data_IF_375213816811
#
_entry.id   IF_375213816811
#
_cell.length_a   1.000
_cell.length_b   1.000
_cell.length_c   1.000
_cell.angle_alpha   90.00
_cell.angle_beta   90.00
_cell.angle_gamma   90.00
#
_symmetry.space_group_name_H-M   'P 1'
#
loop_
_entity.id
_entity.type
_entity.pdbx_description
1 polymer ?
#
# COMPACT_ATOMS: atom_id res chain seq x y z
N UNK A 1 -25.80 38.11 -19.45
CA UNK A 1 -25.15 37.13 -20.45
C UNK A 1 -24.23 36.27 -19.72
N UNK A 2 -23.69 36.08 -18.71
CA UNK A 2 -22.70 35.28 -17.59
C UNK A 2 -23.84 34.62 -17.21
N UNK A 3 -24.82 34.31 -16.66
CA UNK A 3 -25.21 33.47 -15.56
C UNK A 3 -25.92 32.30 -16.53
N UNK A 4 -26.29 32.52 -17.81
CA UNK A 4 -26.63 31.75 -18.43
C UNK A 4 -25.26 30.42 -19.31
N UNK A 5 -24.27 31.17 -19.09
CA UNK A 5 -22.98 30.46 -19.81
C UNK A 5 -22.04 29.63 -18.38
N UNK A 6 -22.55 30.39 -17.34
CA UNK A 6 -22.30 29.92 -15.97
C UNK A 6 -22.67 28.78 -15.96
N UNK A 7 -24.57 28.51 -15.65
CA UNK A 7 -25.37 27.60 -15.56
C UNK A 7 -25.32 26.29 -16.86
N UNK A 8 -24.79 26.66 -18.19
CA UNK A 8 -24.39 25.53 -19.31
C UNK A 8 -22.91 24.61 -18.97
N UNK A 9 -22.28 25.48 -18.45
CA UNK A 9 -20.96 25.08 -18.41
C UNK A 9 -21.35 23.74 -17.18
N UNK A 10 -21.54 24.81 -15.88
CA UNK A 10 -21.97 23.33 -15.11
C UNK A 10 -22.88 22.41 -15.05
N UNK A 11 -23.93 22.18 -16.43
CA UNK A 11 -24.73 21.49 -16.85
C UNK A 11 -23.71 20.25 -17.53
N UNK A 12 -23.25 21.09 -18.36
CA UNK A 12 -22.20 20.00 -19.55
C UNK A 12 -20.84 19.42 -18.35
N UNK A 13 -20.61 19.90 -17.41
CA UNK A 13 -19.75 19.27 -16.39
C UNK A 13 -20.37 17.94 -15.57
N UNK A 14 -21.90 17.79 -15.52
CA UNK A 14 -22.39 17.03 -14.49
C UNK A 14 -22.53 16.11 -15.45
N UNK A 15 -23.40 16.06 -16.63
CA UNK A 15 -23.69 15.22 -17.88
C UNK A 15 -22.12 14.47 -18.84
N UNK A 16 -21.65 15.17 -18.98
CA UNK A 16 -19.90 14.78 -18.89
C UNK A 16 -19.27 13.86 -17.76
N UNK A 17 -19.58 14.77 -16.04
CA UNK A 17 -19.00 13.83 -15.37
C UNK A 17 -19.59 12.68 -14.62
N UNK A 18 -18.54 11.48 -14.95
CA UNK A 18 -18.83 10.14 -14.09
C UNK A 18 -20.21 9.60 -14.87
N UNK A 19 -19.63 8.60 -15.67
CA UNK A 19 -20.87 7.67 -16.30
C UNK A 19 -20.79 6.92 -14.65
N UNK A 20 -22.17 6.48 -13.86
CA UNK A 20 -22.03 5.84 -12.56
C UNK A 20 -21.62 4.82 -13.00
N UNK A 21 -20.40 4.14 -12.07
CA UNK A 21 -19.86 2.48 -12.21
C UNK A 21 -21.05 1.40 -12.74
N UNK A 22 -20.93 0.87 -13.72
CA UNK A 22 -21.76 -0.04 -14.42
C UNK A 22 -21.33 -1.00 -13.19
N UNK A 23 -22.56 -2.08 -12.93
CA UNK A 23 -22.66 -2.56 -12.07
C UNK A 23 -22.14 -4.22 -12.78
N UNK A 24 -20.83 -4.64 -12.82
CA UNK A 24 -20.19 -5.97 -13.01
C UNK A 24 -20.95 -6.73 -12.52
N UNK A 25 -20.49 -8.34 -12.71
CA UNK A 25 -20.95 -9.42 -11.98
C UNK A 25 -19.62 -10.08 -12.05
N UNK A 26 -19.07 -10.43 -11.17
CA UNK A 26 -17.28 -10.70 -11.01
C UNK A 26 -17.78 -11.96 -11.81
N UNK A 27 -16.71 -12.51 -12.15
CA UNK A 27 -16.26 -14.08 -12.70
C UNK A 27 -16.43 -15.07 -11.90
N UNK A 28 -17.09 -15.94 -12.65
CA UNK A 28 -17.02 -17.36 -11.90
C UNK A 28 -15.45 -17.80 -10.82
N UNK A 29 -15.95 -18.15 -9.80
CA UNK A 29 -15.20 -18.13 -8.77
C UNK A 29 -13.89 -17.09 -8.13
N UNK A 30 -14.30 -16.10 -8.87
CA UNK A 30 -13.73 -15.17 -7.88
C UNK A 30 -13.73 -14.65 -6.63
N UNK A 31 -14.74 -14.66 -5.72
CA UNK A 31 -15.17 -14.82 -4.06
C UNK A 31 -14.36 -16.06 -3.53
N UNK A 32 -14.32 -16.87 -4.44
CA UNK A 32 -13.42 -18.38 -4.17
C UNK A 32 -11.80 -18.18 -4.02
N UNK A 33 -11.27 -17.52 -4.82
CA UNK A 33 -9.65 -17.08 -5.12
C UNK A 33 -9.80 -15.97 -3.75
N UNK A 34 -10.50 -15.18 -3.36
CA UNK A 34 -10.28 -14.40 -2.73
C UNK A 34 -10.14 -14.35 -1.20
N UNK A 35 -11.32 -15.72 -1.07
CA UNK A 35 -11.35 -16.27 0.07
C UNK A 35 -9.87 -17.43 0.70
N UNK A 36 -9.76 -18.08 -0.54
CA UNK A 36 -8.62 -18.93 -0.25
C UNK A 36 -6.98 -18.49 0.12
N UNK A 37 -7.33 -17.17 -0.79
CA UNK A 37 -6.20 -16.17 -0.66
C UNK A 37 -5.85 -15.28 0.79
N UNK A 38 -7.11 -15.60 1.57
CA UNK A 38 -7.51 -14.54 3.09
C UNK A 38 -7.72 -13.37 2.20
N UNK A 39 -8.28 -12.69 1.38
CA UNK A 39 -8.41 -11.34 0.84
C UNK A 39 -9.79 -10.87 1.73
N UNK A 40 -9.58 -10.19 2.89
CA UNK A 40 -10.74 -9.87 3.59
C UNK A 40 -11.91 -8.74 3.09
N UNK A 41 -12.80 -8.43 3.87
CA UNK A 41 -13.63 -7.54 3.15
C UNK A 41 -13.38 -6.04 3.80
N UNK A 42 -12.53 -5.75 4.66
CA UNK A 42 -11.85 -4.85 5.48
C UNK A 42 -10.69 -4.60 4.68
N UNK A 43 -10.43 -3.09 4.03
CA UNK A 43 -9.45 -2.90 3.61
C UNK A 43 -8.89 -1.51 4.51
N UNK A 44 -7.30 -1.82 4.07
CA UNK A 44 -6.67 -0.23 4.58
C UNK A 44 -6.85 -0.64 6.08
N UNK A 45 -5.84 0.11 6.39
CA UNK A 45 -5.27 0.34 8.02
C UNK A 45 -6.11 1.44 9.20
N UNK A 46 -6.68 0.70 9.93
CA UNK A 46 -7.39 1.32 10.77
C UNK A 46 -7.38 2.56 11.59
N UNK A 47 -5.81 2.63 11.63
CA UNK A 47 -5.15 3.94 11.86
C UNK A 47 -5.38 4.87 11.03
N UNK A 48 -5.08 4.72 10.17
CA UNK A 48 -5.01 5.71 9.00
C UNK A 48 -6.68 5.94 8.45
N UNK A 49 -7.63 5.24 8.74
CA UNK A 49 -9.23 5.37 8.54
C UNK A 49 -9.36 6.05 9.96
N UNK A 50 -9.25 6.20 11.01
CA UNK A 50 -9.02 6.57 11.66
C UNK A 50 -9.16 8.20 11.95
N UNK A 51 -7.46 8.56 11.36
CA UNK A 51 -7.39 9.88 11.01
C UNK A 51 -7.86 10.37 10.06
N UNK A 52 -8.75 10.05 8.67
CA UNK A 52 -8.82 10.49 8.03
C UNK A 52 -10.44 10.81 8.17
N UNK A 53 -11.01 10.09 8.84
CA UNK A 53 -12.26 10.16 9.84
C UNK A 53 -12.46 11.36 10.23
N UNK A 54 -11.22 11.56 11.26
CA UNK A 54 -11.36 12.50 11.79
C UNK A 54 -11.16 14.19 11.61
N UNK A 55 -10.81 14.31 10.27
CA UNK A 55 -10.50 15.29 9.61
C UNK A 55 -11.73 15.74 9.82
N UNK A 56 -12.76 15.36 9.10
CA UNK A 56 -14.10 15.93 9.43
C UNK A 56 -14.69 17.03 10.58
N UNK A 57 -13.45 17.23 11.32
CA UNK A 57 -14.34 17.38 12.58
C UNK A 57 -13.05 18.58 12.97
N UNK A 58 -11.97 18.74 12.29
CA UNK A 58 -10.91 19.60 12.45
C UNK A 58 -11.11 20.74 12.04
N UNK A 59 -11.13 21.94 12.60
CA UNK A 59 -11.00 23.14 12.23
C UNK A 59 -10.03 23.82 11.58
N UNK A 60 -8.66 23.34 11.90
CA UNK A 60 -7.49 23.50 10.82
C UNK A 60 -8.05 22.58 9.42
N UNK A 61 -8.02 22.97 8.22
CA UNK A 61 -8.36 22.52 7.18
C UNK A 61 -7.07 22.30 5.90
N UNK A 62 -5.96 23.11 6.63
CA UNK A 62 -4.17 23.07 6.24
C UNK A 62 -3.66 21.82 6.75
N UNK A 63 -4.12 20.49 7.47
CA UNK A 63 -3.73 19.50 7.33
C UNK A 63 -3.13 19.05 6.67
N UNK A 64 -1.64 18.61 6.01
CA UNK A 64 -1.16 17.85 5.40
C UNK A 64 -0.87 16.35 5.84
N UNK A 65 -1.54 15.58 5.06
CA UNK A 65 -1.15 14.52 5.47
C UNK A 65 0.21 13.51 5.07
N UNK A 66 1.11 12.83 5.43
CA UNK A 66 2.21 12.23 5.32
C UNK A 66 2.02 10.81 5.33
N UNK A 67 2.31 9.95 4.33
CA UNK A 67 2.44 8.57 4.41
C UNK A 67 3.69 7.80 3.95
N UNK A 68 4.29 7.47 5.28
CA UNK A 68 6.00 6.78 4.55
C UNK A 68 5.74 5.21 4.34
N UNK A 69 6.17 4.90 2.98
CA UNK A 69 5.84 3.36 2.77
C UNK A 69 7.22 2.82 3.02
N UNK A 70 7.45 1.55 3.53
CA UNK A 70 8.15 0.44 3.18
C UNK A 70 8.12 -0.07 2.22
N UNK A 71 8.91 -0.42 1.05
CA UNK A 71 8.43 -1.23 -0.47
C UNK A 71 9.47 -2.42 -0.08
N UNK A 72 9.53 -3.48 0.24
CA UNK A 72 9.74 -4.94 -0.04
C UNK A 72 10.17 -5.45 -1.07
N UNK A 73 11.36 -5.42 -1.59
CA UNK A 73 11.78 -6.61 -3.09
C UNK A 73 11.51 -7.60 -2.40
N UNK A 74 11.38 -8.78 -2.48
CA UNK A 74 11.48 -9.95 -2.19
C UNK A 74 11.05 -11.40 -3.30
N UNK A 75 12.06 -12.57 -2.65
CA UNK A 75 12.36 -13.76 -3.80
C UNK A 75 11.79 -14.74 -3.13
N UNK A 76 11.34 -15.82 -4.10
CA UNK A 76 10.82 -16.60 -3.91
C UNK A 76 12.53 -17.39 -3.15
N UNK A 77 12.16 -18.86 -2.89
CA UNK A 77 13.28 -19.55 -2.30
C UNK A 77 13.75 -20.35 -3.68
N UNK A 78 13.18 -20.81 -5.07
CA UNK A 78 12.89 -21.02 -6.12
C UNK A 78 13.23 -19.99 -7.19
N UNK A 79 12.91 -18.57 -7.13
CA UNK A 79 12.72 -18.01 -7.80
C UNK A 79 14.16 -17.71 -8.69
N UNK A 80 14.40 -17.81 -9.86
CA UNK A 80 16.02 -18.00 -10.58
C UNK A 80 16.43 -16.21 -10.81
N UNK A 81 15.85 -15.73 -11.19
CA UNK A 81 15.78 -14.08 -11.41
C UNK A 81 14.81 -12.94 -11.19
N UNK A 82 15.41 -11.90 -10.86
CA UNK A 82 14.90 -10.70 -10.93
C UNK A 82 15.50 -9.69 -11.90
N UNK A 83 14.46 -8.77 -12.01
CA UNK A 83 14.78 -7.58 -13.46
C UNK A 83 15.07 -6.10 -13.04
N UNK A 84 14.77 -5.74 -11.94
CA UNK A 84 14.67 -4.40 -11.47
C UNK A 84 15.41 -4.42 -10.39
N UNK A 85 15.54 -3.43 -9.73
CA UNK A 85 16.66 -2.90 -8.42
C UNK A 85 15.60 -2.16 -7.45
N UNK A 86 15.83 -1.90 -6.54
CA UNK A 86 15.59 -0.79 -5.19
C UNK A 86 15.24 0.96 -5.72
N UNK A 87 16.33 1.04 -6.85
CA UNK A 87 16.32 2.22 -7.48
C UNK A 87 15.15 2.42 -8.60
N UNK A 88 15.05 1.27 -9.41
CA UNK A 88 14.12 1.59 -10.26
C UNK A 88 12.76 1.63 -10.15
N UNK A 89 12.56 0.72 -8.79
CA UNK A 89 11.21 1.22 -7.53
C UNK A 89 10.72 2.55 -7.10
N UNK A 90 11.91 2.89 -6.77
CA UNK A 90 12.21 4.01 -6.40
C UNK A 90 12.04 5.13 -7.32
N UNK A 91 12.55 5.64 -7.83
CA UNK A 91 12.01 6.41 -9.00
C UNK A 91 11.13 6.10 -9.66
N UNK A 92 9.95 4.88 -9.50
CA UNK A 92 9.02 4.85 -10.12
C UNK A 92 8.05 5.45 -9.22
N UNK A 93 8.36 5.07 -7.77
CA UNK A 93 7.30 5.43 -6.94
C UNK A 93 7.13 6.56 -6.03
N UNK A 94 8.23 7.07 -5.70
CA UNK A 94 8.89 7.78 -4.75
C UNK A 94 10.20 9.48 -5.22
N UNK A 95 10.76 8.83 -6.41
CA UNK A 95 11.75 9.58 -6.88
C UNK A 95 11.67 10.02 -8.34
N UNK A 96 12.75 10.56 -9.24
CA UNK A 96 12.49 11.45 -10.73
C UNK A 96 11.75 10.46 -11.42
N UNK A 97 10.78 10.66 -11.66
CA UNK A 97 10.37 9.71 -13.15
C UNK A 97 9.52 10.52 -14.16
N UNK A 98 10.17 10.78 -15.16
CA UNK A 98 9.67 11.99 -16.04
C UNK A 98 8.28 11.68 -17.03
N UNK A 99 8.03 10.71 -16.63
CA UNK A 99 6.64 10.24 -16.55
C UNK A 99 5.32 10.74 -15.80
N UNK A 100 6.13 10.73 -14.30
CA UNK A 100 5.11 10.61 -12.90
C UNK A 100 5.77 10.08 -12.18
N UNK A 101 6.27 10.24 -10.94
CA UNK A 101 5.93 9.48 -9.73
C UNK A 101 4.91 9.14 -9.40
N UNK A 102 4.95 7.74 -8.01
CA UNK A 102 3.62 7.70 -7.33
C UNK A 102 3.14 8.96 -6.08
N UNK A 103 4.13 8.94 -5.85
CA UNK A 103 4.26 10.48 -4.84
C UNK A 103 3.81 11.54 -5.61
N UNK A 104 3.79 12.07 -7.30
CA UNK A 104 3.80 13.23 -7.90
C UNK A 104 2.23 13.46 -8.00
N UNK A 105 1.59 12.14 -8.71
CA UNK A 105 0.27 11.98 -8.77
C UNK A 105 -0.21 11.92 -7.80
N UNK A 106 -0.41 11.48 -6.37
CA UNK A 106 -1.05 11.37 -5.20
C UNK A 106 -0.79 13.27 -4.77
N UNK A 107 0.20 13.56 -4.61
CA UNK A 107 0.58 15.50 -4.52
C UNK A 107 -0.14 16.18 -5.31
N UNK A 108 -0.62 15.73 -7.00
CA UNK A 108 -1.23 16.28 -7.76
C UNK A 108 -2.72 16.57 -7.27
N UNK A 109 -3.18 14.97 -7.18
CA UNK A 109 -4.65 14.87 -7.28
C UNK A 109 -5.61 15.21 -6.18
N UNK A 110 -4.25 15.63 -4.98
CA UNK A 110 -4.92 15.92 -4.08
C UNK A 110 -4.53 17.25 -3.09
N UNK A 111 -4.24 18.18 -4.42
CA UNK A 111 -3.90 19.82 -4.23
C UNK A 111 -2.69 19.91 -3.37
N UNK A 112 -1.94 18.93 -3.00
CA UNK A 112 -1.09 19.02 -1.85
C UNK A 112 -1.17 18.83 -0.23
N UNK A 113 -2.96 18.05 -0.13
CA UNK A 113 -3.23 17.89 1.10
C UNK A 113 -2.77 16.52 1.31
N UNK A 114 -2.32 15.60 0.20
CA UNK A 114 -1.78 14.24 0.95
C UNK A 114 -0.33 13.98 0.07
N UNK A 115 0.45 13.32 0.85
CA UNK A 115 2.08 13.68 0.18
C UNK A 115 2.04 12.16 0.67
N UNK A 116 2.69 10.72 -0.37
CA UNK A 116 3.06 9.92 0.13
C UNK A 116 4.65 9.87 -0.35
N UNK A 117 5.62 9.21 0.28
CA UNK A 117 7.17 9.14 0.27
C UNK A 117 7.32 7.87 0.56
N UNK A 118 8.51 6.89 0.65
CA UNK A 118 8.98 6.10 1.53
C UNK A 118 10.50 5.49 1.13
N UNK A 119 10.36 4.17 1.40
CA UNK A 119 11.80 3.15 0.99
C UNK A 119 11.86 2.33 0.52
N UNK A 120 12.87 2.09 -0.63
CA UNK A 120 12.72 0.86 -1.40
C UNK A 120 13.47 -0.05 -1.11
N UNK A 121 13.74 -1.14 -0.47
CA UNK A 121 15.31 -1.81 -0.71
C UNK A 121 14.33 -3.64 -0.59
N UNK A 122 16.03 -4.26 -0.67
CA UNK A 122 15.52 -5.62 -1.18
C UNK A 122 17.10 -6.18 -1.93
N UNK A 123 17.01 -7.51 -2.20
CA UNK A 123 15.86 -8.43 -2.71
C UNK A 123 15.90 -9.34 -1.80
N UNK A 124 14.94 -9.23 -0.40
CA UNK A 124 14.99 -10.25 0.74
C UNK A 124 14.38 -11.62 0.01
N UNK A 125 15.27 -13.16 0.75
CA UNK A 125 14.76 -14.03 0.27
C UNK A 125 13.95 -14.88 0.98
N UNK A 126 12.73 -14.98 0.85
CA UNK A 126 11.93 -16.06 1.49
C UNK A 126 12.38 -17.33 1.13
N UNK A 127 11.94 -18.17 2.68
CA UNK A 127 12.30 -19.73 2.35
C UNK A 127 11.17 -20.90 1.79
N UNK A 128 9.86 -20.06 1.02
CA UNK A 128 8.58 -20.24 0.30
C UNK A 128 9.69 -20.35 -0.91
N UNK A 129 8.82 -21.16 -1.38
CA UNK A 129 8.69 -21.07 -3.12
C UNK A 129 7.41 -20.80 -3.52
N UNK A 130 7.66 -20.19 -4.87
CA UNK A 130 6.58 -19.41 -5.48
C UNK A 130 5.14 -20.47 -5.52
N UNK A 131 4.99 -21.41 -5.62
CA UNK A 131 3.92 -22.34 -5.31
C UNK A 131 3.01 -22.20 -3.90
N UNK A 132 4.68 -21.90 -2.89
CA UNK A 132 4.24 -22.26 -1.33
C UNK A 132 3.22 -20.81 -0.71
N UNK A 133 4.00 -19.98 -1.52
CA UNK A 133 3.90 -18.40 -1.57
C UNK A 133 2.36 -18.47 -2.42
N UNK A 134 1.89 -18.64 -2.97
CA UNK A 134 0.72 -18.21 -3.18
C UNK A 134 -0.10 -19.11 -2.65
N UNK A 135 0.02 -20.20 -1.92
CA UNK A 135 -0.77 -21.11 -0.94
C UNK A 135 -0.97 -20.10 0.66
N UNK A 136 -0.06 -19.44 0.86
CA UNK A 136 0.31 -18.83 1.93
C UNK A 136 1.09 -17.12 2.12
N UNK A 137 -0.27 -16.64 1.25
CA UNK A 137 0.63 -15.26 0.86
C UNK A 137 1.02 -14.11 2.54
N UNK A 138 0.18 -14.36 3.35
CA UNK A 138 0.68 -13.81 4.23
C UNK A 138 1.99 -14.53 5.26
N UNK A 139 1.87 -15.83 5.24
CA UNK A 139 3.47 -16.21 5.64
C UNK A 139 4.42 -15.73 5.27
N UNK A 140 4.39 -15.61 3.54
CA UNK A 140 5.56 -15.25 2.61
C UNK A 140 5.42 -13.24 3.28
N UNK A 141 4.28 -12.99 3.52
CA UNK A 141 5.37 -11.28 4.00
C UNK A 141 5.27 -11.11 5.47
N UNK A 142 4.50 -12.03 5.98
CA UNK A 142 5.67 -11.83 7.05
C UNK A 142 6.92 -12.50 7.44
N UNK A 143 7.79 -13.49 6.64
CA UNK A 143 8.61 -13.53 6.62
C UNK A 143 9.35 -12.46 5.99
N UNK A 144 9.10 -12.43 5.15
CA UNK A 144 9.49 -10.91 4.06
C UNK A 144 10.03 -9.65 4.83
N UNK A 145 8.91 -9.28 5.86
CA UNK A 145 8.78 -8.59 6.76
C UNK A 145 10.35 -8.62 7.96
N UNK A 146 10.17 -9.76 8.36
CA UNK A 146 11.30 -10.30 9.32
C UNK A 146 13.20 -10.45 8.81
N UNK A 147 12.63 -10.47 7.51
CA UNK A 147 14.17 -10.64 6.76
C UNK A 147 14.52 -8.90 6.81
N UNK A 148 13.63 -8.15 6.29
CA UNK A 148 13.96 -6.58 6.04
C UNK A 148 14.30 -5.76 7.69
N UNK A 149 13.62 -6.63 8.54
CA UNK A 149 13.90 -6.05 9.51
C UNK A 149 14.76 -5.41 10.21
N UNK A 150 16.39 -6.15 10.48
CA UNK A 150 17.57 -5.75 10.10
C UNK A 150 18.07 -4.25 9.73
N UNK A 151 17.10 -3.93 8.63
CA UNK A 151 17.66 -3.09 6.82
C UNK A 151 16.48 -1.57 7.60
N UNK A 152 15.20 -1.85 8.04
CA UNK A 152 14.24 -0.88 8.25
C UNK A 152 13.78 -1.16 9.74
N UNK A 153 13.82 0.17 9.93
CA UNK A 153 13.31 0.94 11.46
C UNK A 153 11.32 1.16 10.81
N UNK A 154 10.64 -0.23 11.52
CA UNK A 154 9.47 -0.31 11.46
C UNK A 154 8.83 1.08 12.28
N UNK A 155 9.32 1.66 13.10
CA UNK A 155 8.85 2.88 13.67
C UNK A 155 9.03 4.20 12.93
N UNK A 156 9.74 3.93 11.91
CA UNK A 156 9.19 5.36 11.10
C UNK A 156 8.14 5.18 9.94
N UNK A 157 7.26 4.24 10.48
CA UNK A 157 6.78 3.75 9.27
C UNK A 157 4.68 3.68 10.20
N UNK A 158 4.64 4.25 11.12
CA UNK A 158 3.46 4.25 12.48
C UNK A 158 3.22 5.84 12.54
N UNK A 159 2.78 6.15 11.58
CA UNK A 159 2.36 7.73 11.87
C UNK A 159 0.80 8.48 11.52
N UNK A 160 0.23 7.24 12.24
CA UNK A 160 -1.51 7.54 12.16
C UNK A 160 -1.88 8.74 12.88
N UNK A 161 -1.12 9.29 13.90
CA UNK A 161 -1.05 9.88 14.80
C UNK A 161 -1.68 11.46 14.55
N UNK A 162 -2.01 12.51 15.22
CA UNK A 162 -2.77 13.51 14.67
C UNK A 162 -1.24 14.52 14.81
N UNK A 163 -0.08 14.09 15.22
CA UNK A 163 0.65 15.20 15.20
C UNK A 163 2.04 14.91 14.28
N UNK A 164 1.70 13.86 13.21
CA UNK A 164 2.63 13.40 11.91
C UNK A 164 4.42 13.56 12.19
N UNK A 165 4.14 12.83 13.15
CA UNK A 165 5.39 12.16 13.73
C UNK A 165 5.45 10.69 13.93
N UNK A 166 6.50 10.45 12.97
CA UNK A 166 6.50 8.97 13.58
C UNK A 166 6.81 8.43 14.64
N UNK A 167 5.70 7.24 15.02
CA UNK A 167 6.30 6.25 16.63
C UNK A 167 6.16 6.73 17.91
N UNK A 168 5.22 8.39 17.94
CA UNK A 168 5.19 9.14 18.75
C UNK A 168 4.30 8.23 19.71
N UNK A 169 3.81 9.23 20.92
CA UNK A 169 3.21 8.80 21.90
C UNK A 169 1.05 8.59 21.04
N UNK A 170 0.86 9.47 20.29
CA UNK A 170 -0.61 8.92 19.99
C UNK A 170 -0.67 7.95 18.61
N UNK A 171 0.36 7.66 17.83
CA UNK A 171 0.20 6.79 17.32
C UNK A 171 -0.18 5.44 17.83
N UNK A 172 -0.57 4.54 16.99
CA UNK A 172 -1.29 3.14 17.40
C UNK A 172 -0.10 2.12 17.55
N UNK A 173 0.87 1.72 16.90
CA UNK A 173 1.93 0.54 17.13
C UNK A 173 1.73 0.14 15.95
N UNK A 174 1.17 0.19 15.17
CA UNK A 174 1.43 -0.71 13.67
C UNK A 174 1.94 -0.03 12.83
N UNK A 175 2.84 -0.69 12.02
CA UNK A 175 3.26 -0.03 10.02
C UNK A 175 1.48 0.43 9.56
N UNK A 176 1.57 1.84 9.32
CA UNK A 176 0.74 2.24 8.46
C UNK A 176 0.06 1.37 7.59
N UNK A 177 1.28 1.26 6.43
CA UNK A 177 1.25 -0.02 5.46
C UNK A 177 2.47 -0.53 5.00
N UNK A 178 2.86 -1.89 4.62
CA UNK A 178 3.84 -2.48 3.80
C UNK A 178 3.30 -2.68 2.24
N UNK A 179 4.11 -2.56 1.96
CA UNK A 179 4.53 -2.72 -0.07
C UNK A 179 5.47 -3.92 -0.18
N UNK A 180 5.11 -5.17 -0.46
CA UNK A 180 5.77 -6.05 -0.86
C UNK A 180 5.66 -6.35 -2.42
N UNK A 181 6.64 -6.27 -2.97
CA UNK A 181 7.16 -6.43 -4.29
C UNK A 181 7.54 -7.95 -5.01
N UNK A 182 6.47 -8.99 -5.14
CA UNK A 182 6.98 -10.12 -5.60
C UNK A 182 7.42 -10.42 -7.00
N UNK A 183 8.29 -11.66 -7.39
CA UNK A 183 8.92 -11.52 -8.78
C UNK A 183 7.79 -12.16 -9.70
N UNK A 184 7.87 -12.07 -10.87
CA UNK A 184 6.92 -12.42 -11.59
C UNK A 184 5.80 -10.97 -12.37
N UNK A 185 4.82 -11.73 -13.12
CA UNK A 185 3.63 -10.58 -13.65
C UNK A 185 2.08 -10.97 -13.03
N UNK A 186 1.55 -10.00 -13.40
CA UNK A 186 0.05 -9.81 -13.03
C UNK A 186 -0.76 -11.46 -13.83
N UNK A 187 0.07 -11.51 -14.84
CA UNK A 187 -0.47 -12.55 -15.97
C UNK A 187 0.28 -13.61 -15.71
N UNK A 188 -0.51 -14.79 -14.88
CA UNK A 188 -0.56 -16.05 -14.77
C UNK A 188 -1.03 -16.69 -13.63
N UNK A 189 -1.43 -18.15 -13.92
CA UNK A 189 -1.90 -18.69 -12.59
C UNK A 189 -1.87 -18.71 -11.70
N UNK A 190 -0.27 -19.12 -11.41
CA UNK A 190 0.76 -19.70 -10.82
C UNK A 190 1.31 -18.54 -9.36
N UNK A 191 0.18 -17.11 -9.76
CA UNK A 191 1.06 -16.29 -9.63
C UNK A 191 0.24 -15.67 -8.47
N UNK A 192 1.08 -14.76 -6.96
CA UNK A 192 0.43 -13.97 -6.01
C UNK A 192 -0.75 -13.46 -7.23
N UNK A 193 -1.78 -13.30 -6.79
CA UNK A 193 -3.27 -12.09 -7.03
C UNK A 193 -2.92 -11.22 -6.50
N UNK A 194 -2.32 -9.85 -7.10
CA UNK A 194 -1.67 -8.46 -6.28
C UNK A 194 -3.55 -7.84 -5.37
N UNK A 195 -3.13 -7.91 -4.66
CA UNK A 195 -3.85 -7.21 -3.50
C UNK A 195 -3.76 -6.26 -2.44
N UNK A 196 -4.47 -5.80 -1.37
CA UNK A 196 -4.22 -5.33 0.05
C UNK A 196 -5.02 -6.48 1.06
N UNK A 197 -4.19 -6.68 2.05
CA UNK A 197 -4.88 -7.30 3.44
C UNK A 197 -4.58 -7.32 4.35
N UNK A 198 -5.10 -7.92 5.71
CA UNK A 198 -3.94 -7.94 6.73
C UNK A 198 -3.25 -9.16 7.16
N UNK A 199 -2.14 -9.29 7.61
CA UNK A 199 -1.76 -10.22 8.22
C UNK A 199 -2.42 -11.33 9.32
N UNK A 200 -2.79 -10.40 9.90
CA UNK A 200 -4.28 -10.79 11.43
C UNK A 200 -3.25 -11.53 11.87
N UNK A 201 -3.25 -13.27 12.13
CA UNK A 201 -2.49 -14.02 12.91
C UNK A 201 -1.56 -14.35 12.49
N UNK A 202 -0.44 -13.70 11.51
CA UNK A 202 0.58 -13.97 11.05
C UNK A 202 1.20 -12.61 11.39
N UNK A 203 0.79 -11.57 11.61
CA UNK A 203 1.36 -10.20 11.71
C UNK A 203 2.85 -10.62 12.77
N UNK A 204 3.94 -9.53 12.28
CA UNK A 204 5.20 -9.62 12.62
C UNK A 204 5.41 -8.34 13.39
N UNK A 205 5.96 -8.82 14.38
CA UNK A 205 6.60 -8.23 15.69
C UNK A 205 8.04 -7.95 15.46
N UNK A 206 7.98 -6.17 15.09
CA UNK A 206 9.74 -6.23 15.07
C UNK A 206 10.55 -5.92 16.46
N UNK A 207 11.83 -5.79 16.21
CA UNK A 207 12.48 -5.32 16.93
C UNK A 207 12.76 -3.70 17.74
N UNK A 208 11.88 -3.08 16.83
CA UNK A 208 11.81 -1.83 16.98
C UNK A 208 10.72 -1.01 18.29
N UNK A 209 10.84 -0.39 19.17
CA UNK A 209 9.79 -0.21 20.42
C UNK A 209 9.18 0.95 20.07
N UNK A 210 8.20 1.26 20.00
CA UNK A 210 7.19 2.65 20.82
C UNK A 210 7.88 3.02 22.33
N UNK A 211 7.29 4.43 21.99
CA UNK A 211 7.97 5.11 23.36
C UNK A 211 7.35 4.90 24.68
N UNK A 212 6.24 3.62 24.75
CA UNK A 212 5.95 2.73 26.15
C UNK A 212 6.32 1.75 26.07
N UNK A 213 7.22 0.89 25.60
CA UNK A 213 8.06 -0.02 25.12
C UNK A 213 7.65 -1.71 24.99
N UNK A 214 6.58 -1.14 24.23
CA UNK A 214 5.75 -2.06 23.39
C UNK A 214 6.71 -2.14 21.89
N UNK A 215 6.84 -2.96 21.10
CA UNK A 215 7.16 -3.28 19.78
C UNK A 215 5.85 -3.32 18.66
N UNK A 216 6.52 -2.49 17.58
CA UNK A 216 5.57 -2.43 16.46
C UNK A 216 5.61 -3.22 15.78
N UNK A 217 3.89 -3.75 15.43
CA UNK A 217 3.34 -4.96 14.68
C UNK A 217 3.52 -4.42 13.17
N UNK A 218 3.77 -5.14 11.92
CA UNK A 218 3.53 -5.18 10.60
C UNK A 218 2.09 -6.12 10.41
N UNK A 219 1.46 -5.67 9.98
CA UNK A 219 0.10 -6.31 9.97
C UNK A 219 -0.85 -5.61 8.81
N UNK A 220 -1.23 -4.64 8.25
CA UNK A 220 -1.67 -3.97 7.30
C UNK A 220 -0.65 -4.40 5.69
N UNK A 221 -0.79 -4.81 4.58
CA UNK A 221 -0.17 -4.93 3.74
C UNK A 221 -0.46 -4.93 2.31
N UNK A 222 0.08 -4.74 1.22
CA UNK A 222 -0.22 -5.06 -0.13
C UNK A 222 0.95 -5.94 -0.71
N UNK A 223 0.53 -6.55 -2.09
CA UNK A 223 1.20 -7.25 -2.99
C UNK A 223 1.39 -6.79 -4.10
N UNK A 224 2.20 -6.79 -5.09
CA UNK A 224 2.18 -6.32 -5.88
C UNK A 224 3.56 -7.07 -7.00
N UNK A 225 2.71 -7.49 -8.25
CA UNK A 225 4.30 -8.29 -8.82
C UNK A 225 5.59 -7.05 -9.48
N UNK A 226 7.06 -7.29 -9.80
CA UNK A 226 7.83 -6.74 -10.12
C UNK A 226 7.33 -6.36 -11.65
N UNK A 227 7.11 -7.38 -12.80
CA UNK A 227 6.97 -7.31 -13.80
C UNK A 227 5.19 -6.28 -14.08
N UNK A 228 5.25 -5.58 -15.03
CA UNK A 228 3.79 -5.04 -15.48
C UNK A 228 2.81 -6.28 -15.89
N UNK A 229 2.01 -6.39 -15.59
CA UNK A 229 0.54 -7.05 -16.32
C UNK A 229 0.77 -7.22 -17.99
N UNK A 230 0.63 -7.95 -18.78
CA UNK A 230 0.51 -7.97 -20.70
C UNK A 230 -1.20 -7.33 -20.41
N UNK A 231 -1.32 -6.41 -20.93
CA UNK A 231 -2.43 -5.30 -21.49
C UNK A 231 -3.15 -6.22 -22.67
#
# INVERSE_FOLDING_TARGET
MNKIIISAFLLINIVSGITPPQNGKFPNGFWEKMRQQGIGQNYGDPGWVRKIAGQNYLTNRDAQFEFFLPVLLSKYSDASSTYFNSTNFDDLLFGNNPTGSMSEYFNEISYGNFHISGEVDGWYQSSLSQSQAVENVRQYVAEIASLADPDFDYGLYDNDGPDNVPNSGDDDGYVDGLLVVYPGCLSGEDNIWAHQSSLSSNQYVSNDQTPNGEYIIVNSYMVCPELPGSG
#
